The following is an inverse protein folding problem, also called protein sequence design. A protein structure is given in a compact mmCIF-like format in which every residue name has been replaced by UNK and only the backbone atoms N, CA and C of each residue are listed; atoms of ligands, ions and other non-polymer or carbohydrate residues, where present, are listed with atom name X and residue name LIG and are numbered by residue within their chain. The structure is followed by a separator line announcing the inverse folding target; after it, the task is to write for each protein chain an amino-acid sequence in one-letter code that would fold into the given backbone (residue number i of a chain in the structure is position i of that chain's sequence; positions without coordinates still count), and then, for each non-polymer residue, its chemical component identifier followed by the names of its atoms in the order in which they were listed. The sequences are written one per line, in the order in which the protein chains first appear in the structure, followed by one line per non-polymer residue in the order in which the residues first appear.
data_IF_098787124578
#
_entry.id   IF_098787124578
#
_cell.length_a   1.000
_cell.length_b   1.000
_cell.length_c   1.000
_cell.angle_alpha   90.00
_cell.angle_beta   90.00
_cell.angle_gamma   90.00
#
_symmetry.space_group_name_H-M   'P 1'
#
loop_
_entity.id
_entity.type
_entity.pdbx_description
1 polymer ?
#
# COMPACT_ATOMS: atom_id res chain seq x y z
N UNK A 1 -0.74 16.06 19.06
CA UNK A 1 -1.74 16.00 18.19
C UNK A 1 -2.88 15.93 18.00
N UNK A 2 -3.63 16.84 17.20
CA UNK A 2 -4.95 16.28 17.09
C UNK A 2 -5.05 16.38 15.88
N UNK A 3 -5.48 14.73 15.74
CA UNK A 3 -5.20 14.61 14.12
C UNK A 3 -6.82 14.29 13.86
N UNK A 4 -7.39 15.73 13.06
CA UNK A 4 -8.76 15.48 12.42
C UNK A 4 -9.23 14.31 11.80
N UNK A 5 -11.23 13.70 11.95
CA UNK A 5 -10.93 12.84 10.72
C UNK A 5 -10.84 12.75 9.47
N UNK A 6 -10.79 14.20 8.83
CA UNK A 6 -10.43 14.42 7.48
C UNK A 6 -9.22 14.43 7.30
N UNK A 7 -8.56 14.33 8.12
CA UNK A 7 -7.13 14.13 7.87
C UNK A 7 -6.68 12.91 7.89
N UNK A 8 -7.13 11.86 8.75
CA UNK A 8 -7.27 10.44 8.28
C UNK A 8 -7.88 10.13 7.21
N UNK A 9 -8.83 10.59 7.14
CA UNK A 9 -9.61 10.13 5.57
C UNK A 9 -8.83 10.38 4.31
N UNK A 10 -7.88 11.76 4.36
CA UNK A 10 -7.45 11.87 3.28
C UNK A 10 -6.00 11.26 3.26
N UNK A 11 -6.13 10.49 3.83
CA UNK A 11 -4.47 9.26 3.99
C UNK A 11 -5.62 8.04 3.96
N UNK A 12 -6.26 7.71 3.47
CA UNK A 12 -6.89 6.23 3.35
C UNK A 12 -6.87 5.77 1.87
N UNK A 13 -6.36 4.62 2.11
CA UNK A 13 -6.37 3.75 0.87
C UNK A 13 -7.88 3.07 1.36
N UNK A 14 -8.82 3.01 0.78
CA UNK A 14 -10.16 2.32 1.07
C UNK A 14 -9.89 1.01 0.14
N UNK A 15 -10.07 0.13 1.15
CA UNK A 15 -9.59 -1.21 0.77
C UNK A 15 -10.87 -2.25 0.55
N UNK A 16 -11.17 -3.16 -0.61
CA UNK A 16 -11.95 -4.74 -0.38
C UNK A 16 -10.80 -5.25 -1.12
N UNK A 17 -9.81 -6.38 -0.48
CA UNK A 17 -9.49 -7.59 -1.04
C UNK A 17 -10.10 -9.13 -0.78
N UNK A 18 -11.84 -9.15 -0.89
CA UNK A 18 -12.53 -10.18 -0.22
C UNK A 18 -12.60 -11.28 -1.54
N UNK A 19 -12.55 -12.38 -0.91
CA UNK A 19 -12.59 -13.26 -1.69
C UNK A 19 -14.25 -13.39 -2.65
N UNK A 20 -14.97 -13.02 -1.91
CA UNK A 20 -16.36 -13.17 -2.33
C UNK A 20 -16.49 -11.43 -2.96
N UNK A 21 -15.88 -10.57 -3.04
CA UNK A 21 -15.93 -9.56 -3.62
C UNK A 21 -16.85 -9.84 -4.61
N UNK A 22 -18.21 -8.58 -5.01
CA UNK A 22 -18.97 -8.31 -5.71
C UNK A 22 -18.70 -7.31 -6.89
N UNK A 23 -19.13 -7.26 -7.90
CA UNK A 23 -19.33 -5.88 -8.69
C UNK A 23 -19.91 -4.70 -7.78
N UNK A 24 -21.30 -5.30 -7.18
CA UNK A 24 -21.63 -4.26 -6.30
C UNK A 24 -21.00 -3.86 -4.76
N UNK A 25 -20.17 -4.83 -4.22
CA UNK A 25 -19.42 -4.51 -3.58
C UNK A 25 -18.45 -3.08 -3.89
N UNK A 26 -17.81 -3.52 -4.95
CA UNK A 26 -16.90 -2.64 -5.93
C UNK A 26 -17.35 -1.41 -6.09
N UNK A 27 -18.52 -1.19 -6.93
CA UNK A 27 -19.61 0.03 -6.89
C UNK A 27 -19.85 1.07 -5.44
N UNK A 28 -20.13 0.24 -4.52
CA UNK A 28 -20.72 0.90 -3.15
C UNK A 28 -18.72 0.96 -2.33
N UNK A 29 -17.96 0.58 -2.54
CA UNK A 29 -16.62 0.90 -2.17
C UNK A 29 -16.32 2.15 -2.74
N UNK A 30 -16.15 2.22 -4.14
CA UNK A 30 -16.04 3.60 -4.93
C UNK A 30 -16.99 4.81 -4.76
N UNK A 31 -18.51 4.37 -4.44
CA UNK A 31 -19.17 5.66 -4.12
C UNK A 31 -18.43 6.12 -2.58
N UNK A 32 -18.34 5.37 -1.86
CA UNK A 32 -17.79 5.28 -0.40
C UNK A 32 -16.68 6.86 -0.45
N UNK A 33 -16.06 6.47 -1.01
CA UNK A 33 -14.51 7.22 -1.70
C UNK A 33 -14.55 8.77 -1.33
N UNK A 34 -16.02 9.45 -1.32
CA UNK A 34 -16.02 10.56 -1.20
C UNK A 34 -16.88 10.26 0.09
N UNK A 35 -16.74 11.99 1.05
CA UNK A 35 -17.46 11.74 2.57
C UNK A 35 -17.62 13.28 2.41
N UNK A 36 -18.66 14.15 3.14
CA UNK A 36 -18.61 15.61 3.49
C UNK A 36 -17.39 15.93 3.96
N UNK A 37 -16.62 15.01 4.44
CA UNK A 37 -15.24 15.81 5.38
C UNK A 37 -14.03 15.38 4.42
N UNK A 38 -14.47 14.95 3.04
CA UNK A 38 -13.29 14.66 2.06
C UNK A 38 -13.27 13.54 1.13
N UNK A 39 -12.56 13.25 0.96
CA UNK A 39 -12.22 12.23 0.12
C UNK A 39 -10.88 11.17 0.88
N UNK A 40 -11.02 10.15 0.04
CA UNK A 40 -9.92 8.84 0.49
C UNK A 40 -8.75 8.95 -0.72
N UNK A 41 -7.44 8.83 -0.51
CA UNK A 41 -6.23 9.04 -1.49
C UNK A 41 -6.55 7.90 -2.51
N UNK A 42 -6.82 7.02 -2.18
CA UNK A 42 -7.37 5.73 -3.30
C UNK A 42 -8.49 4.64 -2.99
N UNK A 43 -8.99 4.47 -3.76
CA UNK A 43 -9.58 2.42 -3.63
C UNK A 43 -8.51 1.30 -3.78
N UNK A 44 -8.81 0.34 -3.03
CA UNK A 44 -7.76 -0.34 -3.37
C UNK A 44 -8.40 -1.69 -3.39
N UNK A 45 -8.59 -2.55 -5.06
CA UNK A 45 -9.38 -3.67 -5.04
C UNK A 45 -8.19 -4.92 -5.91
N UNK A 46 -9.00 -5.99 -5.66
CA UNK A 46 -8.58 -7.14 -7.06
C UNK A 46 -8.50 -6.53 -8.69
N UNK A 47 -7.36 -7.03 -8.97
CA UNK A 47 -7.29 -6.75 -10.57
C UNK A 47 -8.35 -6.81 -11.32
N UNK A 48 -9.56 -7.94 -10.98
CA UNK A 48 -10.36 -7.99 -11.63
C UNK A 48 -11.57 -6.64 -11.86
N UNK A 49 -11.22 -6.26 -10.79
CA UNK A 49 -12.07 -4.84 -10.33
C UNK A 49 -11.43 -3.47 -10.51
N UNK A 50 -10.14 -3.63 -11.43
CA UNK A 50 -9.59 -2.12 -11.63
C UNK A 50 -10.18 -1.51 -12.99
N UNK A 51 -10.89 -1.96 -13.67
CA UNK A 51 -11.60 -1.62 -14.74
C UNK A 51 -13.18 -0.80 -14.24
N UNK A 52 -13.60 -1.69 -13.62
CA UNK A 52 -15.01 -1.08 -13.10
C UNK A 52 -14.63 0.16 -12.30
N UNK A 53 -13.38 0.04 -10.99
CA UNK A 53 -13.37 0.88 -10.21
C UNK A 53 -13.21 2.38 -11.04
N UNK A 54 -12.22 2.12 -11.67
CA UNK A 54 -11.46 3.60 -12.74
C UNK A 54 -13.48 4.02 -13.27
N UNK A 55 -13.86 3.24 -13.58
CA UNK A 55 -15.36 3.79 -14.57
C UNK A 55 -16.02 4.32 -13.46
N UNK A 56 -16.36 3.93 -12.33
CA UNK A 56 -16.87 4.35 -11.64
C UNK A 56 -16.33 5.62 -10.91
N UNK A 57 -15.14 5.82 -10.43
CA UNK A 57 -14.62 7.36 -10.21
C UNK A 57 -14.90 8.33 -10.93
N UNK A 58 -14.98 9.21 -10.46
CA UNK A 58 -15.13 10.57 -11.86
C UNK A 58 -13.96 10.99 -12.35
N UNK A 59 -13.73 11.45 -13.60
CA UNK A 59 -12.62 12.13 -13.93
C UNK A 59 -12.01 13.02 -13.15
N UNK A 60 -10.90 13.15 -13.20
CA UNK A 60 -9.99 14.23 -12.42
C UNK A 60 -10.54 14.42 -10.54
N UNK A 61 -11.77 13.50 -10.15
CA UNK A 61 -12.08 13.32 -8.73
C UNK A 61 -10.46 13.29 -7.46
N UNK A 62 -8.99 12.91 -8.19
CA UNK A 62 -8.02 12.79 -7.69
C UNK A 62 -8.03 11.54 -6.45
N UNK A 63 -8.65 10.50 -6.89
CA UNK A 63 -8.69 9.53 -6.27
C UNK A 63 -8.19 8.25 -6.91
N UNK A 64 -6.90 7.50 -6.47
CA UNK A 64 -6.44 6.49 -6.97
C UNK A 64 -7.09 5.35 -7.33
N UNK A 65 -6.45 4.84 -8.26
CA UNK A 65 -6.81 3.05 -8.41
C UNK A 65 -5.75 2.80 -7.89
N UNK A 66 -5.63 1.51 -6.83
CA UNK A 66 -4.77 0.68 -6.28
C UNK A 66 -5.22 -0.91 -6.66
N UNK A 67 -4.00 -1.71 -7.34
CA UNK A 67 -4.64 -2.80 -7.36
C UNK A 67 -3.20 -3.68 -6.26
N UNK A 68 -3.63 -5.11 -6.02
CA UNK A 68 -2.55 -5.80 -5.66
C UNK A 68 -2.01 -6.68 -6.86
N UNK A 69 -0.75 -7.30 -6.67
CA UNK A 69 -0.08 -8.09 -7.52
C UNK A 69 1.04 -9.18 -6.85
N UNK A 70 1.23 -10.23 -7.28
CA UNK A 70 1.91 -11.50 -6.28
C UNK A 70 1.54 -11.53 -5.42
N UNK A 71 -0.11 -11.57 -5.21
CA UNK A 71 -0.71 -11.34 -3.66
C UNK A 71 -1.36 -12.57 -3.29
N UNK A 72 -1.47 -13.33 -2.28
CA UNK A 72 -0.81 -12.36 -1.20
C UNK A 72 0.11 -13.45 -1.02
N UNK A 73 0.70 -13.93 -1.43
CA UNK A 73 1.75 -15.20 -0.70
C UNK A 73 3.16 -14.64 -1.50
N UNK A 74 3.51 -13.64 -2.22
CA UNK A 74 4.42 -13.13 -2.62
C UNK A 74 5.87 -14.25 -3.12
N UNK A 75 5.12 -15.14 -4.17
CA UNK A 75 5.32 -16.41 -4.37
C UNK A 75 5.67 -17.07 -5.50
N UNK A 76 4.90 -16.09 -6.12
CA UNK A 76 4.60 -16.55 -7.81
C UNK A 76 6.01 -15.98 -8.87
N UNK A 77 6.00 -16.63 -9.71
CA UNK A 77 6.65 -16.32 -11.11
C UNK A 77 7.26 -15.18 -11.49
N UNK A 78 8.28 -14.47 -11.83
CA UNK A 78 8.34 -13.02 -12.17
C UNK A 78 7.33 -12.99 -13.45
N UNK A 79 7.53 -13.91 -14.28
CA UNK A 79 7.05 -13.16 -15.80
C UNK A 79 5.43 -13.33 -15.62
N UNK A 80 4.82 -13.77 -14.28
CA UNK A 80 3.24 -13.81 -14.18
C UNK A 80 3.29 -12.74 -13.57
N UNK A 81 4.14 -12.10 -13.00
CA UNK A 81 3.57 -10.79 -11.86
C UNK A 81 3.73 -9.53 -12.84
N UNK A 82 4.58 -9.95 -13.94
CA UNK A 82 4.36 -8.80 -14.41
C UNK A 82 3.35 -8.56 -16.14
N UNK A 83 3.13 -9.82 -16.09
CA UNK A 83 1.77 -9.71 -16.98
C UNK A 83 0.67 -9.78 -16.30
N UNK A 84 0.17 -9.73 -15.05
CA UNK A 84 -0.36 -9.67 -14.29
C UNK A 84 -0.78 -7.53 -13.73
N UNK A 85 0.61 -7.11 -13.63
CA UNK A 85 1.20 -5.37 -13.34
C UNK A 85 0.67 -4.87 -14.68
N UNK A 86 1.39 -5.51 -16.12
CA UNK A 86 1.00 -4.77 -17.47
C UNK A 86 -0.48 -4.96 -17.62
N UNK A 87 -1.42 -5.72 -17.23
CA UNK A 87 -2.45 -5.72 -17.62
C UNK A 87 -3.68 -5.20 -16.78
N UNK A 88 -3.28 -4.63 -15.10
CA UNK A 88 -3.53 -3.89 -14.24
C UNK A 88 -3.48 -2.99 -14.74
N UNK A 89 -1.94 -2.15 -14.87
CA UNK A 89 -2.24 -0.64 -15.15
C UNK A 89 -2.80 -0.46 -17.22
N UNK A 90 -3.12 -1.71 -18.04
CA UNK A 90 -3.71 -1.16 -18.94
C UNK A 90 -5.45 -1.11 -18.79
N UNK A 91 -5.93 -1.49 -17.73
CA UNK A 91 -7.23 -1.36 -16.88
C UNK A 91 -7.33 -0.32 -16.37
N UNK A 92 -7.00 0.48 -15.89
CA UNK A 92 -6.30 1.86 -14.84
C UNK A 92 -6.19 2.02 -13.64
N UNK A 93 -5.11 0.98 -13.67
CA UNK A 93 -4.99 1.23 -12.24
C UNK A 93 -3.73 2.14 -12.33
N UNK A 94 -2.98 2.91 -11.50
CA UNK A 94 -2.20 4.17 -11.12
C UNK A 94 -1.46 3.94 -9.72
N UNK A 95 -1.73 2.92 -9.20
CA UNK A 95 -1.12 2.48 -8.13
C UNK A 95 -0.68 0.52 -8.14
N UNK A 96 0.37 0.13 -7.74
CA UNK A 96 0.80 -1.18 -8.01
C UNK A 96 1.24 -1.64 -6.46
N UNK A 97 0.25 -2.41 -5.60
CA UNK A 97 0.83 -2.87 -4.47
C UNK A 97 1.38 -3.96 -4.30
N UNK A 98 2.15 -4.31 -4.68
CA UNK A 98 3.54 -5.99 -4.81
C UNK A 98 3.57 -6.33 -4.12
N UNK A 99 3.29 -7.56 -3.47
CA UNK A 99 3.68 -8.40 -2.31
C UNK A 99 5.57 -8.20 -2.93
N UNK A 100 6.66 -8.26 -1.61
CA UNK A 100 7.59 -8.64 -1.56
C UNK A 100 8.01 -10.35 -1.73
N UNK A 101 8.71 -10.91 -2.46
CA UNK A 101 9.28 -12.36 -2.32
C UNK A 101 9.88 -12.65 -1.12
N UNK A 102 8.73 -12.79 0.28
CA UNK A 102 9.69 -12.43 1.70
C UNK A 102 9.96 -13.65 2.08
N UNK A 103 9.43 -14.66 1.87
CA UNK A 103 9.83 -16.10 1.85
C UNK A 103 11.13 -16.60 1.15
N UNK A 104 11.31 -15.91 -0.19
CA UNK A 104 12.71 -15.95 -0.77
C UNK A 104 13.70 -15.65 0.14
N UNK A 105 13.92 -14.58 0.73
CA UNK A 105 14.39 -13.60 1.67
C UNK A 105 14.96 -14.41 2.75
N UNK A 106 13.75 -15.32 3.46
CA UNK A 106 13.98 -16.16 4.94
C UNK A 106 15.02 -16.95 4.51
N UNK A 107 14.99 -17.60 2.73
CA UNK A 107 15.89 -18.77 2.97
C UNK A 107 17.27 -18.26 1.91
N UNK A 108 17.65 -16.76 2.45
CA UNK A 108 18.78 -16.62 2.15
C UNK A 108 18.80 -15.67 0.32
N UNK A 109 17.95 -15.83 -0.09
CA UNK A 109 17.65 -15.63 -1.89
C UNK A 109 17.02 -13.73 -1.87
N UNK A 110 17.83 -12.84 -1.28
CA UNK A 110 17.49 -11.79 -1.41
C UNK A 110 17.57 -11.12 -2.96
N UNK A 111 18.22 -11.96 -4.51
CA UNK A 111 17.80 -11.48 -5.51
C UNK A 111 17.03 -11.52 -6.18
N UNK A 112 16.21 -12.42 -5.60
CA UNK A 112 14.52 -12.41 -5.97
C UNK A 112 13.40 -11.40 -5.63
N UNK A 113 13.93 -11.09 -4.75
CA UNK A 113 13.72 -9.29 -4.25
C UNK A 113 13.60 -8.96 -4.39
N UNK A 114 15.06 -8.56 -5.46
CA UNK A 114 15.80 -7.35 -6.23
C UNK A 114 15.22 -7.55 -7.70
N UNK A 115 15.50 -8.62 -7.84
CA UNK A 115 14.78 -8.95 -9.24
C UNK A 115 13.30 -8.54 -9.52
N UNK A 116 12.30 -8.79 -8.76
CA UNK A 116 11.13 -8.88 -8.92
C UNK A 116 10.47 -7.29 -8.53
N UNK A 117 11.28 -6.32 -7.21
CA UNK A 117 11.11 -4.93 -7.60
C UNK A 117 11.53 -4.48 -8.35
N UNK A 118 12.91 -4.30 -9.02
CA UNK A 118 13.34 -3.80 -10.05
C UNK A 118 12.72 -3.42 -11.55
N UNK A 119 12.13 -4.82 -11.57
CA UNK A 119 11.02 -5.19 -13.23
C UNK A 119 10.02 -4.41 -12.99
N UNK A 120 9.13 -4.88 -11.78
CA UNK A 120 8.20 -4.65 -11.80
C UNK A 120 8.20 -2.55 -11.49
N UNK A 121 8.91 -2.19 -10.88
CA UNK A 121 9.06 -0.50 -10.46
C UNK A 121 9.27 0.57 -11.80
N UNK A 122 10.62 -0.77 -12.61
CA UNK A 122 10.32 -0.33 -14.38
C UNK A 122 8.87 -0.12 -14.63
N UNK A 123 8.24 -1.32 -15.04
CA UNK A 123 7.14 -1.16 -15.65
C UNK A 123 6.01 -0.01 -15.08
N UNK A 124 6.15 -0.17 -13.91
CA UNK A 124 4.97 0.96 -13.40
C UNK A 124 5.13 2.29 -13.29
N UNK A 125 6.23 3.07 -13.14
CA UNK A 125 7.16 3.89 -14.08
C UNK A 125 6.86 4.43 -15.68
N UNK A 126 7.32 3.37 -16.17
CA UNK A 126 7.10 3.84 -17.78
C UNK A 126 5.52 3.93 -18.12
N UNK A 127 4.30 3.74 -17.16
CA UNK A 127 3.39 4.08 -17.22
C UNK A 127 2.64 5.19 -16.32
N UNK A 128 3.91 5.94 -15.80
CA UNK A 128 3.91 6.94 -14.64
C UNK A 128 2.84 6.55 -13.51
N UNK A 129 2.85 5.02 -13.10
CA UNK A 129 2.14 4.95 -11.57
C UNK A 129 2.89 4.82 -10.61
N UNK A 130 2.49 4.82 -9.22
CA UNK A 130 3.19 4.30 -8.19
C UNK A 130 3.77 3.07 -7.76
N UNK A 131 4.68 2.54 -7.14
CA UNK A 131 4.59 1.50 -6.75
C UNK A 131 4.55 1.18 -5.23
N UNK A 132 3.93 0.41 -4.48
CA UNK A 132 4.13 -0.17 -3.30
C UNK A 132 4.66 -1.13 -3.51
N UNK A 133 5.33 -1.77 -2.37
CA UNK A 133 6.21 -3.21 -2.06
C UNK A 133 5.45 -3.27 -0.44
N UNK A 134 4.41 -4.15 -0.62
CA UNK A 134 4.29 -4.80 0.44
C UNK A 134 5.47 -6.16 1.35
N UNK A 135 5.60 -5.71 2.25
CA UNK A 135 6.92 -6.51 2.88
C UNK A 135 7.06 -7.63 3.57
N UNK A 136 5.56 -7.69 3.78
CA UNK A 136 4.51 -9.09 5.06
C UNK A 136 5.59 -8.80 6.01
N UNK A 137 5.48 -7.90 6.71
CA UNK A 137 6.42 -7.74 8.02
C UNK A 137 5.85 -8.12 9.33
N UNK A 138 4.77 -9.38 9.62
CA UNK A 138 4.45 -9.75 10.55
C UNK A 138 5.04 -11.03 10.20
N UNK A 139 5.47 -11.74 8.96
CA UNK A 139 6.00 -12.57 9.08
C UNK A 139 8.04 -12.57 8.91
N UNK A 140 8.41 -11.25 8.87
CA UNK A 140 9.93 -11.45 8.90
C UNK A 140 10.29 -10.77 10.55
N UNK A 141 11.26 -11.42 10.50
CA UNK A 141 12.51 -10.62 11.85
C UNK A 141 13.04 -9.30 11.44
N UNK A 142 13.22 -8.03 13.01
CA UNK A 142 13.61 -7.32 12.30
C UNK A 142 14.61 -6.88 11.58
N UNK A 143 15.79 -7.67 11.28
CA UNK A 143 16.92 -7.65 10.65
C UNK A 143 15.88 -7.76 8.75
N UNK A 144 15.26 -9.04 8.76
CA UNK A 144 14.55 -8.98 7.18
C UNK A 144 13.95 -8.16 7.42
N UNK A 145 13.14 -7.39 8.26
CA UNK A 145 11.85 -6.03 7.66
C UNK A 145 13.09 -4.93 7.09
N UNK A 146 14.11 -4.85 7.86
CA UNK A 146 15.17 -3.98 7.71
C UNK A 146 15.90 -4.25 6.18
N UNK A 147 16.44 -5.06 5.61
CA UNK A 147 16.76 -6.03 4.21
C UNK A 147 15.87 -5.67 3.46
N UNK A 148 14.59 -5.90 3.30
CA UNK A 148 13.44 -5.99 2.30
C UNK A 148 13.27 -4.84 1.77
N UNK A 149 13.16 -3.82 3.05
CA UNK A 149 12.91 -2.44 3.23
C UNK A 149 14.17 -1.58 2.19
N UNK A 150 14.92 -2.12 2.25
CA UNK A 150 16.33 -1.75 1.42
C UNK A 150 16.53 -2.16 0.62
N UNK A 151 16.14 -3.53 -0.01
CA UNK A 151 15.76 -3.87 -0.94
C UNK A 151 14.69 -2.85 -1.93
N UNK A 152 13.90 -3.27 -1.52
CA UNK A 152 12.53 -2.31 -2.42
C UNK A 152 12.99 -0.95 -2.45
N UNK A 153 13.89 -0.34 -1.78
CA UNK A 153 14.07 1.09 -2.20
C UNK A 153 14.87 1.31 -3.09
N UNK A 154 15.95 0.75 -2.93
CA UNK A 154 16.70 0.53 -3.97
C UNK A 154 16.71 0.40 -5.28
N UNK A 155 15.49 -0.85 -5.39
CA UNK A 155 14.81 -1.13 -6.88
C UNK A 155 14.60 -0.03 -7.27
N UNK A 156 13.53 0.72 -6.46
CA UNK A 156 12.69 2.06 -6.83
C UNK A 156 11.60 2.40 -6.03
N UNK A 157 11.19 1.49 -5.34
CA UNK A 157 9.69 1.40 -5.08
C UNK A 157 9.57 2.53 -4.40
N UNK A 158 8.10 3.37 -4.66
CA UNK A 158 7.38 4.95 -4.27
C UNK A 158 6.59 4.98 -2.54
N UNK A 159 6.71 3.44 -2.39
CA UNK A 159 5.67 3.33 -1.14
C UNK A 159 6.75 1.86 -0.16
N UNK A 160 7.20 2.14 1.08
CA UNK A 160 7.02 0.88 1.81
C UNK A 160 5.54 0.57 2.10
N UNK A 161 5.11 -0.84 2.57
CA UNK A 161 3.53 -1.25 2.74
C UNK A 161 3.96 -2.44 3.88
N UNK A 162 3.38 -2.42 5.25
CA UNK A 162 3.81 -3.22 6.04
C UNK A 162 3.37 -4.56 6.05
N UNK A 163 1.77 -4.84 5.57
CA UNK A 163 0.96 -6.04 5.18
C UNK A 163 0.10 -6.54 4.08
N UNK A 164 0.03 -7.81 3.79
CA UNK A 164 -1.42 -8.22 3.11
C UNK A 164 -2.52 -7.58 3.94
N UNK A 165 -2.60 -8.22 5.32
CA UNK A 165 -4.01 -8.36 6.07
C UNK A 165 -4.37 -9.79 5.75
N UNK A 166 -3.56 -10.60 5.25
CA UNK A 166 -3.87 -11.93 5.12
C UNK A 166 -3.47 -12.92 5.77
N UNK A 167 -2.65 -12.31 6.76
CA UNK A 167 -1.80 -13.55 7.69
C UNK A 167 -2.26 -12.96 9.23
N UNK A 168 -2.01 -13.48 9.97
CA UNK A 168 -2.45 -13.22 11.64
C UNK A 168 -1.75 -12.22 12.28
N UNK A 169 -0.54 -11.81 11.51
CA UNK A 169 0.24 -10.90 12.23
C UNK A 169 0.14 -9.73 11.08
N UNK A 170 -0.29 -8.51 11.15
CA UNK A 170 -0.41 -7.27 10.07
C UNK A 170 0.19 -6.19 11.00
N UNK A 171 0.27 -5.13 10.68
CA UNK A 171 1.29 -4.23 10.90
C UNK A 171 1.07 -3.76 12.84
N UNK A 172 2.65 -3.58 13.32
CA UNK A 172 3.09 -2.78 14.33
C UNK A 172 3.97 -1.70 13.97
N UNK A 173 3.83 -0.82 15.52
CA UNK A 173 4.43 0.34 15.50
C UNK A 173 6.20 -0.29 15.83
N UNK A 174 6.36 -1.10 16.01
CA UNK A 174 8.24 -1.60 15.88
C UNK A 174 8.31 -1.95 14.49
N UNK A 175 7.56 -2.36 13.96
CA UNK A 175 7.65 -2.48 12.22
C UNK A 175 7.57 -1.29 11.40
N UNK A 176 6.24 -0.67 11.61
CA UNK A 176 7.09 0.81 11.71
C UNK A 176 7.95 1.65 11.39
N UNK A 177 8.63 1.96 12.91
CA UNK A 177 9.23 2.45 13.38
C UNK A 177 10.72 1.88 11.94
N UNK A 178 11.00 0.62 12.31
CA UNK A 178 12.31 -0.18 11.35
C UNK A 178 12.07 0.67 10.04
N UNK A 179 10.72 0.80 9.25
CA UNK A 179 10.79 1.08 8.15
C UNK A 179 10.74 2.94 7.67
N UNK A 180 10.37 3.64 9.08
CA UNK A 180 10.44 4.64 9.25
C UNK A 180 11.76 5.71 8.86
N UNK A 181 12.79 4.73 9.67
CA UNK A 181 14.54 4.06 9.65
C UNK A 181 14.72 4.14 8.56
N UNK A 182 14.69 2.96 7.76
CA UNK A 182 14.87 3.04 6.15
C UNK A 182 14.64 4.24 4.75
N UNK A 183 13.10 5.03 5.46
CA UNK A 183 12.74 5.74 4.75
C UNK A 183 13.45 6.79 4.81
N UNK A 184 14.08 7.39 6.35
CA UNK A 184 14.93 8.55 6.78
C UNK A 184 16.20 8.38 6.10
N UNK A 185 16.50 7.27 6.09
CA UNK A 185 18.13 6.92 5.30
C UNK A 185 17.69 7.31 3.54
N UNK A 186 16.60 7.18 3.30
CA UNK A 186 16.95 6.51 1.95
C UNK A 186 17.30 8.57 1.36
N UNK A 187 17.71 8.15 -0.14
CA UNK A 187 18.38 9.25 -1.32
C UNK A 187 17.19 9.83 -2.12
N UNK A 188 16.22 8.91 -2.17
CA UNK A 188 14.97 9.35 -2.84
C UNK A 188 14.16 9.41 -2.07
N UNK A 189 12.75 10.17 -2.47
CA UNK A 189 11.49 9.98 -1.63
C UNK A 189 11.01 8.88 -1.84
N UNK A 190 10.83 7.97 -0.26
CA UNK A 190 9.33 6.83 -0.25
C UNK A 190 8.71 7.03 0.36
N UNK A 191 7.91 6.57 0.55
CA UNK A 191 6.04 6.82 1.81
C UNK A 191 6.27 5.86 1.99
N UNK A 192 5.44 5.77 3.48
CA UNK A 192 4.93 4.58 4.33
C UNK A 192 3.26 4.19 3.99
N UNK A 193 3.07 2.68 3.88
CA UNK A 193 1.52 2.50 3.77
C UNK A 193 1.65 1.63 5.12
N UNK A 194 0.64 2.15 6.19
CA UNK A 194 0.04 0.64 7.70
C UNK A 194 -0.86 0.04 6.84
N UNK A 195 -0.86 -0.66 6.34
CA UNK A 195 -1.51 -1.90 6.27
C UNK A 195 -2.05 -3.03 7.22
N UNK A 196 -3.33 -3.75 7.44
CA UNK A 196 -3.36 -4.90 8.00
C UNK A 196 -3.48 -4.45 10.08
N UNK A 197 -4.74 -4.44 10.35
CA UNK A 197 -5.27 -4.15 11.48
C UNK A 197 -5.71 -3.31 12.11
N UNK A 198 -5.28 -1.97 10.93
CA UNK A 198 -5.77 -0.50 11.30
C UNK A 198 -7.59 -0.46 11.21
N UNK A 199 -8.04 -0.48 12.30
CA UNK A 199 -9.74 -0.23 12.20
C UNK A 199 -10.63 1.03 13.31
N UNK A 200 -9.65 1.39 14.12
CA UNK A 200 -10.12 2.46 14.26
C UNK A 200 -9.30 3.42 14.40
N UNK A 201 -9.55 4.73 14.98
CA UNK A 201 -9.75 6.28 14.99
C UNK A 201 -8.22 5.96 15.89
N UNK A 202 -7.96 5.64 16.75
CA UNK A 202 -6.62 5.75 17.93
C UNK A 202 -5.57 4.89 16.93
N UNK A 203 -6.12 3.73 16.72
CA UNK A 203 -4.81 2.84 15.63
C UNK A 203 -4.13 3.57 14.98
N UNK A 204 -5.14 4.59 14.17
CA UNK A 204 -4.61 5.60 13.02
C UNK A 204 -3.65 6.78 13.63
N UNK A 205 -4.30 7.55 14.45
CA UNK A 205 -3.58 7.84 14.74
C UNK A 205 -2.38 7.84 15.14
N UNK A 206 -1.72 6.47 16.22
CA UNK A 206 -0.54 6.38 16.56
C UNK A 206 0.13 6.23 15.75
N UNK A 207 -0.45 5.61 14.39
CA UNK A 207 1.00 5.44 13.53
C UNK A 207 1.08 6.80 13.08
N UNK A 208 0.60 7.71 12.69
CA UNK A 208 0.43 9.17 12.56
C UNK A 208 1.32 10.20 13.28
N UNK A 209 1.09 9.85 14.38
CA UNK A 209 1.92 9.98 14.97
C UNK A 209 3.16 9.87 14.94
N UNK A 210 3.35 8.60 15.25
CA UNK A 210 4.76 7.82 15.06
C UNK A 210 5.48 8.18 13.77
N UNK A 211 4.90 8.11 11.98
CA UNK A 211 5.46 8.91 11.38
C UNK A 211 5.54 10.42 11.51
N UNK A 212 5.03 11.20 12.32
CA UNK A 212 5.55 12.95 12.39
C UNK A 212 6.38 13.14 13.25
N UNK A 213 6.36 12.14 14.43
CA UNK A 213 7.88 12.78 15.05
C UNK A 213 8.84 11.92 14.75
N UNK A 214 9.09 11.17 13.45
CA UNK A 214 10.32 10.74 12.59
C UNK A 214 10.66 11.49 11.71
N UNK A 215 9.35 11.84 11.08
CA UNK A 215 9.99 12.14 10.03
C UNK A 215 9.33 13.78 9.75
N UNK A 216 8.90 14.79 10.70
CA UNK A 216 7.92 15.96 10.15
C UNK A 216 6.03 16.03 10.18
N UNK A 217 5.91 16.74 10.73
CA UNK A 217 4.12 16.22 10.72
C UNK A 217 3.86 16.98 9.17
N UNK A 218 4.10 18.08 8.45
CA UNK A 218 4.14 18.05 6.64
C UNK A 218 4.69 17.64 5.81
N UNK A 219 5.37 16.12 6.52
CA UNK A 219 5.75 14.83 5.69
C UNK A 219 4.05 14.21 5.50
N UNK A 220 3.13 14.02 6.89
CA UNK A 220 2.30 12.95 6.50
C UNK A 220 1.14 13.58 5.88
N UNK A 221 1.72 13.16 4.50
CA UNK A 221 0.40 13.88 3.99
C UNK A 221 0.45 12.40 2.37
N UNK A 222 -1.20 12.13 1.74
CA UNK A 222 -1.33 11.57 0.78
C UNK A 222 -0.12 10.90 0.05
N UNK A 223 0.80 11.60 -0.76
CA UNK A 223 2.16 11.49 -1.46
C UNK A 223 3.07 10.62 -0.69
N UNK A 224 2.87 11.04 0.74
CA UNK A 224 4.22 10.24 1.91
C UNK A 224 3.44 9.31 2.48
N UNK A 225 2.50 9.30 2.91
CA UNK A 225 1.87 8.37 4.07
C UNK A 225 0.48 8.20 3.97
N UNK A 226 -0.17 6.84 4.06
CA UNK A 226 -1.32 6.04 3.68
C UNK A 226 -1.28 5.18 4.58
N UNK A 227 -2.66 5.12 4.71
CA UNK A 227 -3.29 3.98 5.62
C UNK A 227 -4.46 2.66 4.98
N UNK A 228 -4.35 1.64 4.30
CA UNK A 228 -4.56 0.85 4.00
C UNK A 228 -5.67 -0.36 4.99
N UNK A 229 -7.26 0.37 4.91
CA UNK A 229 -8.21 -0.13 5.68
C UNK A 229 -9.62 -0.35 4.82
N UNK A 230 -10.16 -1.27 5.64
CA UNK A 230 -11.80 -1.68 4.91
C UNK A 230 -12.51 -1.21 5.91
N UNK A 231 -12.66 -1.30 7.18
CA UNK A 231 -13.78 -0.80 7.90
C UNK A 231 -13.42 0.80 8.47
N UNK A 232 -12.37 1.19 8.53
CA UNK A 232 -11.60 2.40 8.99
C UNK A 232 -12.62 3.49 9.03
N UNK A 233 -13.31 3.40 7.88
CA UNK A 233 -13.80 4.62 7.27
C UNK A 233 -15.30 4.76 8.16
N UNK A 234 -16.15 3.80 8.66
CA UNK A 234 -17.05 3.81 9.62
C UNK A 234 -16.75 4.77 10.79
N UNK A 235 -15.89 4.39 11.34
CA UNK A 235 -15.53 5.26 12.54
C UNK A 235 -14.91 6.63 11.82
N UNK A 236 -14.86 6.95 10.98
CA UNK A 236 -14.59 8.24 9.83
C UNK A 236 -16.28 9.26 9.90
N UNK A 237 -16.71 8.44 9.79
CA UNK A 237 -18.33 9.20 9.13
C UNK A 237 -19.57 9.15 9.93
#
# INVERSE_FOLDING_TARGET
MNISKAKILSLLDLTSLNEDDTPAVIDALCSNATQSIGKVAAVCVYPPFVAQSRARLPANCGINVATVVNFPTGDEPLADVLAQTQQALADGANEIDLVFPYKALQQGNAAAGEAMCSQIATLVHQHSGSLKVILETGALSPEHIAQAAQIAIAAGADFLKTSTGKIAHGASLEASAILLDQIAQAKQPVGLKISGGVRDIATAQAYIAQAAAKMGEDWVQPENFRIGASSLLKELV
#
